data_IF_759532845559
#
_entry.id   IF_759532845559
#
_cell.length_a   1.000
_cell.length_b   1.000
_cell.length_c   1.000
_cell.angle_alpha   90.00
_cell.angle_beta   90.00
_cell.angle_gamma   90.00
#
_symmetry.space_group_name_H-M   'P 1'
#
loop_
_entity.id
_entity.type
_entity.pdbx_description
1 polymer ?
#
# COMPACT_ATOMS: atom_id res chain seq x y z
N UNK A 1 23.40 -12.31 2.02
CA UNK A 1 23.48 -12.38 1.17
C UNK A 1 22.41 -12.56 0.06
N UNK A 2 21.98 -11.52 -0.68
CA UNK A 2 20.46 -11.05 -1.24
C UNK A 2 20.49 -12.57 -2.42
N UNK A 3 19.22 -13.51 -2.87
CA UNK A 3 19.11 -14.19 -3.40
C UNK A 3 19.91 -13.09 -4.90
N UNK A 4 20.14 -14.23 -5.86
CA UNK A 4 19.91 -13.30 -7.49
C UNK A 4 18.79 -13.32 -7.59
N UNK A 5 18.56 -12.11 -7.93
CA UNK A 5 17.04 -11.48 -8.43
C UNK A 5 16.96 -12.49 -9.86
N UNK A 6 16.40 -13.19 -10.53
CA UNK A 6 16.02 -13.90 -11.57
C UNK A 6 15.49 -12.25 -12.70
N UNK A 7 16.40 -12.54 -14.25
CA UNK A 7 15.99 -11.54 -14.58
C UNK A 7 14.46 -11.24 -14.86
N UNK A 8 14.24 -10.61 -15.43
CA UNK A 8 12.91 -10.09 -15.53
C UNK A 8 12.84 -10.18 -17.21
N UNK A 9 11.88 -10.69 -17.70
CA UNK A 9 11.71 -10.75 -19.12
C UNK A 9 9.97 -9.80 -19.45
N UNK A 10 10.40 -9.19 -20.08
CA UNK A 10 9.25 -8.03 -20.66
C UNK A 10 8.83 -8.03 -22.20
N UNK A 11 8.04 -8.05 -22.09
CA UNK A 11 7.66 -8.02 -23.41
C UNK A 11 7.02 -6.75 -24.49
N UNK A 12 7.67 -6.21 -25.49
CA UNK A 12 6.88 -4.83 -25.53
C UNK A 12 5.75 -5.12 -26.34
N UNK A 13 4.79 -3.79 -26.03
CA UNK A 13 3.35 -3.77 -26.78
C UNK A 13 3.02 -2.84 -27.38
N UNK A 14 2.62 -3.81 -28.51
CA UNK A 14 2.47 -3.62 -29.69
C UNK A 14 1.16 -2.88 -29.85
N UNK A 15 0.92 -1.33 -31.05
CA UNK A 15 -0.80 -1.07 -31.01
C UNK A 15 -0.98 0.22 -30.41
N UNK A 16 -2.46 0.32 -29.86
CA UNK A 16 -2.88 1.28 -29.53
C UNK A 16 -3.16 1.21 -27.54
N UNK A 17 -2.34 2.32 -26.83
CA UNK A 17 -2.48 2.01 -25.55
C UNK A 17 -3.48 2.62 -25.11
N UNK A 18 -4.88 1.26 -25.17
CA UNK A 18 -6.08 1.74 -24.66
C UNK A 18 -6.55 1.14 -23.90
N UNK A 19 -7.44 1.83 -23.10
CA UNK A 19 -8.67 0.38 -21.49
C UNK A 19 -8.93 -0.78 -22.21
N UNK A 20 -8.74 -0.94 -23.54
CA UNK A 20 -9.45 -2.53 -23.87
C UNK A 20 -8.29 -3.18 -24.24
N UNK A 21 -7.33 -2.58 -24.46
CA UNK A 21 -6.14 -3.36 -24.76
C UNK A 21 -5.41 -3.68 -23.14
N UNK A 22 -5.16 -2.63 -22.10
CA UNK A 22 -4.55 -3.43 -21.37
C UNK A 22 -5.62 -4.32 -20.58
N UNK A 23 -7.00 -4.50 -20.48
CA UNK A 23 -8.31 -4.97 -20.00
C UNK A 23 -7.56 -6.76 -21.00
N UNK A 24 -7.25 -6.51 -22.06
CA UNK A 24 -6.65 -8.25 -22.69
C UNK A 24 -5.84 -8.56 -22.02
N UNK A 25 -4.62 -7.70 -22.11
CA UNK A 25 -3.18 -8.36 -21.50
C UNK A 25 -3.77 -9.32 -19.95
N UNK A 26 -4.60 -8.46 -19.00
CA UNK A 26 -4.90 -8.77 -18.21
C UNK A 26 -5.90 -9.70 -18.09
N UNK A 27 -6.61 -10.29 -18.88
CA UNK A 27 -7.26 -11.27 -18.71
C UNK A 27 -6.28 -12.82 -19.66
N UNK A 28 -5.32 -12.45 -20.08
CA UNK A 28 -4.25 -13.56 -20.71
C UNK A 28 -3.21 -13.72 -19.29
N UNK A 29 -3.53 -13.24 -18.08
CA UNK A 29 -2.96 -13.84 -17.33
C UNK A 29 -1.34 -12.96 -16.97
N UNK A 30 -1.46 -11.86 -17.91
CA UNK A 30 -0.06 -10.98 -17.37
C UNK A 30 -0.56 -9.49 -17.50
N UNK A 31 0.61 -8.60 -16.91
CA UNK A 31 0.39 -7.50 -16.24
C UNK A 31 1.01 -6.39 -17.25
N UNK A 32 -0.09 -5.16 -17.64
CA UNK A 32 0.38 -4.02 -18.34
C UNK A 32 1.50 -3.40 -17.63
N UNK A 33 3.01 -3.11 -18.28
CA UNK A 33 3.40 -2.23 -17.46
C UNK A 33 4.32 -1.15 -18.18
N UNK A 34 5.00 -0.39 -17.47
CA UNK A 34 5.51 1.31 -18.20
C UNK A 34 6.85 0.96 -17.68
N UNK A 35 8.04 1.28 -18.36
CA UNK A 35 9.39 1.13 -18.39
C UNK A 35 9.68 2.82 -18.75
N UNK A 36 10.28 3.27 -17.64
CA UNK A 36 10.83 4.90 -18.08
C UNK A 36 12.07 5.48 -17.56
N UNK A 37 12.64 6.03 -17.82
CA UNK A 37 14.25 6.82 -16.97
C UNK A 37 15.26 6.46 -17.92
N UNK A 38 16.84 6.59 -17.41
CA UNK A 38 18.00 6.43 -17.99
C UNK A 38 17.71 7.36 -19.28
N UNK A 39 17.02 8.29 -19.32
CA UNK A 39 17.01 9.80 -20.94
C UNK A 39 17.06 8.47 -21.99
N UNK A 40 16.05 7.81 -21.91
CA UNK A 40 15.19 7.02 -23.40
C UNK A 40 13.93 7.35 -23.19
N UNK A 41 13.36 7.06 -24.18
CA UNK A 41 11.71 6.98 -24.30
C UNK A 41 11.08 6.17 -23.56
N UNK A 42 9.87 6.19 -22.87
CA UNK A 42 9.03 5.30 -22.19
C UNK A 42 8.76 4.19 -22.77
N UNK A 43 8.65 3.02 -22.45
CA UNK A 43 7.82 1.79 -23.69
C UNK A 43 6.86 0.86 -22.32
N UNK A 44 5.83 0.98 -23.45
CA UNK A 44 4.98 0.12 -22.71
C UNK A 44 5.64 -1.23 -22.62
N UNK A 45 5.37 -2.35 -21.75
CA UNK A 45 5.44 -3.47 -21.31
C UNK A 45 4.24 -4.52 -21.16
N UNK A 46 4.75 -5.99 -21.42
CA UNK A 46 3.92 -6.94 -20.56
C UNK A 46 4.51 -7.23 -19.40
N UNK A 47 4.98 -8.13 -18.12
CA UNK A 47 5.46 -8.88 -17.75
C UNK A 47 4.67 -9.64 -16.65
N UNK A 48 5.35 -10.83 -16.53
CA UNK A 48 4.70 -12.24 -15.89
C UNK A 48 4.38 -11.55 -14.63
N UNK A 49 3.03 -12.06 -13.53
CA UNK A 49 2.63 -11.20 -12.34
C UNK A 49 3.57 -12.42 -11.31
N UNK A 50 3.96 -13.35 -11.24
CA UNK A 50 4.80 -14.39 -10.92
C UNK A 50 6.33 -14.11 -10.54
N UNK A 51 6.77 -13.47 -11.36
CA UNK A 51 8.08 -12.32 -11.38
C UNK A 51 8.48 -11.49 -10.03
N UNK A 52 7.29 -11.00 -11.17
CA UNK A 52 6.87 -9.50 -10.03
C UNK A 52 6.41 -9.76 -8.62
N UNK A 53 5.73 -10.30 -8.57
CA UNK A 53 5.34 -10.71 -6.70
C UNK A 53 6.40 -11.36 -5.90
N UNK A 54 7.71 -12.37 -6.92
CA UNK A 54 8.82 -12.65 -6.09
C UNK A 54 9.42 -11.37 -5.42
N UNK A 55 9.75 -10.54 -6.50
CA UNK A 55 10.13 -9.06 -5.86
C UNK A 55 9.60 -8.17 -4.78
N UNK A 56 8.30 -8.08 -5.22
CA UNK A 56 7.52 -7.25 -4.09
C UNK A 56 7.44 -8.05 -2.57
N UNK A 57 7.42 -9.24 -2.59
CA UNK A 57 7.67 -9.75 -1.34
C UNK A 57 9.46 -9.99 -0.77
N UNK A 58 10.02 -9.75 -1.83
CA UNK A 58 11.55 -9.68 -1.00
C UNK A 58 11.67 -8.94 0.18
N UNK A 59 12.84 -9.03 1.03
CA UNK A 59 13.00 -8.33 2.00
C UNK A 59 12.90 -6.58 1.86
N UNK A 60 13.76 -6.77 0.49
CA UNK A 60 14.12 -5.34 0.05
C UNK A 60 12.50 -4.70 -0.62
N UNK A 61 11.88 -5.58 -0.92
CA UNK A 61 10.27 -4.77 -1.52
C UNK A 61 10.48 -4.59 -2.98
N UNK A 62 10.11 -3.31 -2.87
CA UNK A 62 9.92 -2.38 -3.92
C UNK A 62 10.95 -1.73 -4.32
N UNK A 63 12.17 -1.99 -3.55
CA UNK A 63 13.24 -1.02 -3.72
C UNK A 63 14.49 -2.00 -4.65
N UNK A 64 14.48 -3.45 -4.67
CA UNK A 64 15.00 -4.17 -5.57
C UNK A 64 15.20 -3.96 -7.00
N UNK A 65 16.70 -3.76 -6.84
CA UNK A 65 17.32 -3.33 -8.25
C UNK A 65 17.50 -4.98 -8.89
N UNK A 66 16.42 -4.71 -10.03
CA UNK A 66 16.43 -6.41 -10.79
C UNK A 66 17.29 -6.12 -12.57
N UNK A 67 17.51 -7.54 -13.40
CA UNK A 67 17.91 -7.08 -14.58
C UNK A 67 16.84 -7.57 -15.27
N UNK A 68 16.33 -6.48 -16.44
CA UNK A 68 15.29 -6.05 -16.93
C UNK A 68 15.43 -7.16 -18.43
N UNK A 69 15.37 -8.03 -18.83
CA UNK A 69 15.34 -8.08 -20.39
C UNK A 69 13.87 -7.67 -20.79
N UNK A 70 14.69 -6.69 -22.04
CA UNK A 70 12.91 -6.35 -22.85
C UNK A 70 13.18 -7.14 -24.21
N UNK A 71 12.30 -8.26 -24.74
CA UNK A 71 12.37 -8.83 -25.88
C UNK A 71 12.64 -8.12 -27.71
N UNK A 72 13.83 -7.84 -27.92
CA UNK A 72 14.14 -7.26 -28.96
C UNK A 72 15.20 -5.77 -28.39
N UNK A 73 15.22 -5.65 -27.34
CA UNK A 73 16.07 -4.44 -26.51
C UNK A 73 17.48 -5.01 -25.85
N UNK A 74 17.68 -3.97 -25.40
CA UNK A 74 19.14 -4.22 -24.23
C UNK A 74 18.36 -4.18 -22.93
N UNK A 75 18.95 -5.35 -22.29
CA UNK A 75 19.15 -5.40 -20.91
C UNK A 75 19.75 -4.28 -20.20
N UNK A 76 18.94 -3.62 -19.23
CA UNK A 76 18.74 -2.71 -18.42
C UNK A 76 18.37 -2.87 -16.65
N UNK A 77 19.33 -2.44 -15.98
CA UNK A 77 19.04 -2.48 -14.63
C UNK A 77 17.74 -1.39 -14.34
N UNK A 78 17.02 -2.07 -13.77
CA UNK A 78 15.19 -1.04 -13.27
C UNK A 78 15.10 -1.51 -11.82
N UNK A 79 14.09 -0.85 -11.42
CA UNK A 79 13.25 -0.89 -9.87
C UNK A 79 12.13 -0.59 -10.08
N UNK A 80 11.35 -1.18 -9.21
CA UNK A 80 9.60 -0.80 -9.47
C UNK A 80 9.64 0.66 -8.27
N UNK A 81 8.95 1.30 -9.17
CA UNK A 81 8.65 3.07 -8.57
C UNK A 81 7.44 2.96 -7.95
N UNK A 82 6.62 2.21 -8.71
CA UNK A 82 4.54 2.27 -8.37
C UNK A 82 4.41 0.92 -8.61
N UNK A 83 3.18 0.13 -8.12
CA UNK A 83 2.15 -0.71 -8.39
C UNK A 83 0.93 -0.45 -7.90
N UNK A 84 0.09 -1.27 -9.53
CA UNK A 84 -1.84 -0.76 -8.49
C UNK A 84 -1.93 -2.67 -7.99
N UNK A 85 -2.83 -2.96 -7.05
CA UNK A 85 -3.72 -3.97 -7.08
C UNK A 85 -4.96 -3.75 -6.45
N UNK A 86 -5.73 -5.14 -7.23
CA UNK A 86 -7.27 -5.14 -7.06
C UNK A 86 -6.98 -5.32 -5.36
N UNK A 87 -8.13 -4.34 -5.02
CA UNK A 87 -8.60 -3.83 -3.41
C UNK A 87 -9.07 -5.86 -2.95
N UNK A 88 -10.33 -6.22 -3.74
CA UNK A 88 -11.01 -7.62 -3.43
C UNK A 88 -9.78 -8.83 -3.64
N UNK A 89 -8.91 -9.19 -4.50
CA UNK A 89 -8.76 -10.14 -5.68
C UNK A 89 -6.97 -10.09 -5.38
N UNK A 90 -6.36 -9.28 -4.79
CA UNK A 90 -4.89 -8.53 -4.63
C UNK A 90 -4.09 -9.22 -5.41
N UNK A 91 -4.65 -9.17 -6.95
CA UNK A 91 -4.11 -9.10 -8.00
C UNK A 91 -3.07 -8.19 -8.98
N UNK A 92 -2.26 -8.01 -9.38
CA UNK A 92 -1.31 -6.78 -9.58
C UNK A 92 -2.04 -6.07 -11.26
N UNK A 93 -1.96 -4.90 -10.71
CA UNK A 93 -3.38 -4.26 -12.23
C UNK A 93 -2.07 -4.28 -13.41
N UNK A 94 -1.35 -3.40 -12.66
CA UNK A 94 -0.24 -2.16 -13.48
C UNK A 94 0.90 -2.45 -12.38
N UNK A 95 2.25 -1.79 -13.33
CA UNK A 95 3.40 -2.13 -12.71
C UNK A 95 4.22 -0.48 -13.60
N UNK A 96 4.77 0.30 -12.26
CA UNK A 96 5.44 1.28 -12.88
C UNK A 96 6.79 0.67 -13.02
N UNK A 97 8.19 0.72 -13.76
CA UNK A 97 9.63 0.27 -13.49
C UNK A 97 10.44 1.58 -14.34
N UNK A 98 11.29 2.38 -13.73
CA UNK A 98 12.45 2.87 -13.63
C UNK A 98 13.51 2.43 -14.11
N UNK A 99 14.20 2.59 -14.89
CA UNK A 99 15.20 2.21 -15.49
C UNK A 99 16.72 3.13 -14.80
N UNK A 100 17.67 2.53 -14.55
CA UNK A 100 18.16 2.81 -12.83
C UNK A 100 19.72 2.58 -14.10
N UNK A 101 20.44 3.94 -14.04
CA UNK A 101 22.19 4.35 -14.09
C UNK A 101 22.69 4.51 -12.97
N UNK A 102 23.36 3.57 -12.89
CA UNK A 102 24.38 3.02 -11.58
C UNK A 102 24.90 4.79 -10.93
N UNK A 103 25.34 5.63 -11.80
CA UNK A 103 26.29 6.34 -11.53
C UNK A 103 25.29 7.77 -11.21
N UNK A 104 23.99 7.90 -10.71
CA UNK A 104 23.28 8.84 -10.61
C UNK A 104 23.04 8.15 -9.79
N UNK A 105 22.45 9.66 -8.31
CA UNK A 105 21.46 9.96 -6.94
C UNK A 105 20.33 9.88 -7.58
N UNK A 106 19.71 9.25 -6.80
CA UNK A 106 18.09 8.64 -6.93
C UNK A 106 17.69 9.08 -5.99
N UNK A 107 16.33 9.67 -5.57
CA UNK A 107 15.42 9.29 -4.77
C UNK A 107 14.77 8.18 -4.69
N UNK A 108 14.62 7.41 -3.48
CA UNK A 108 13.40 6.30 -3.40
C UNK A 108 12.97 6.57 -1.49
N UNK A 109 11.91 5.71 -1.61
CA UNK A 109 11.18 5.80 -0.47
C UNK A 109 11.47 4.50 0.11
N UNK A 110 12.09 4.68 1.38
CA UNK A 110 12.43 3.56 2.09
C UNK A 110 11.89 2.68 3.15
N UNK A 111 11.32 1.84 3.70
CA UNK A 111 10.11 1.91 4.61
C UNK A 111 10.77 1.64 6.20
N UNK A 112 10.52 2.43 7.13
CA UNK A 112 10.82 2.42 8.08
C UNK A 112 10.46 1.27 9.32
N UNK A 113 11.17 0.10 9.72
CA UNK A 113 10.77 -0.71 11.09
C UNK A 113 11.24 -0.26 12.50
N UNK A 114 10.18 -0.30 12.91
CA UNK A 114 9.92 -0.39 14.80
C UNK A 114 10.69 -1.48 15.15
N UNK A 115 11.36 -1.49 15.90
CA UNK A 115 12.47 -2.04 16.54
C UNK A 115 12.31 -1.93 18.22
N UNK A 116 11.59 -3.34 18.85
CA UNK A 116 11.30 -3.76 20.27
C UNK A 116 9.85 -3.03 20.67
N UNK A 117 9.80 -2.91 21.70
CA UNK A 117 8.47 -2.21 22.96
C UNK A 117 8.82 -1.44 23.45
N UNK A 118 8.26 -0.20 23.42
CA UNK A 118 8.55 1.30 23.93
C UNK A 118 8.03 1.01 25.84
N UNK A 119 9.17 1.37 26.53
CA UNK A 119 8.28 1.32 28.01
C UNK A 119 7.53 1.50 28.33
N UNK A 120 7.13 3.26 27.71
CA UNK A 120 5.67 3.48 27.57
C UNK A 120 4.76 3.09 27.73
N UNK A 121 4.69 2.10 26.39
CA UNK A 121 3.49 0.88 26.16
C UNK A 121 3.59 -0.01 27.41
N UNK A 122 4.65 -0.58 28.00
CA UNK A 122 4.84 -1.88 28.62
C UNK A 122 4.37 -1.06 30.17
N UNK A 123 4.53 -0.35 30.18
CA UNK A 123 4.88 0.24 32.10
C UNK A 123 3.73 1.21 32.35
N UNK A 124 3.04 1.86 31.23
CA UNK A 124 2.17 2.99 30.92
C UNK A 124 0.94 3.43 30.44
N UNK A 125 0.78 2.44 29.64
CA UNK A 125 -0.44 1.70 29.03
C UNK A 125 -0.29 2.55 27.74
N UNK A 126 0.71 3.17 27.35
CA UNK A 126 0.55 4.12 25.72
C UNK A 126 0.31 3.33 24.41
N UNK A 127 0.16 3.50 23.67
CA UNK A 127 0.01 3.37 22.26
C UNK A 127 1.02 3.81 21.39
N UNK A 128 1.57 3.08 20.82
CA UNK A 128 2.70 3.15 19.87
C UNK A 128 2.08 3.88 18.60
N UNK A 129 2.42 4.77 18.15
CA UNK A 129 1.41 5.73 16.84
C UNK A 129 2.85 5.76 15.57
N UNK A 130 2.95 4.65 14.52
CA UNK A 130 3.85 5.00 13.65
C UNK A 130 3.06 6.05 12.58
N UNK A 131 3.59 7.12 12.29
CA UNK A 131 3.27 8.15 11.89
C UNK A 131 3.69 7.84 10.15
N UNK A 132 5.11 8.08 9.94
CA UNK A 132 5.94 7.80 8.99
C UNK A 132 6.32 6.41 9.07
N UNK A 133 5.77 5.51 8.10
CA UNK A 133 6.15 3.98 7.37
C UNK A 133 7.16 4.34 6.74
N UNK A 134 7.55 5.18 5.67
CA UNK A 134 8.14 5.34 4.66
C UNK A 134 9.31 6.39 4.83
N UNK A 135 10.23 6.94 4.54
CA UNK A 135 11.12 7.91 4.12
C UNK A 135 11.86 8.22 3.13
N UNK A 136 12.07 9.68 2.65
CA UNK A 136 12.26 9.47 1.37
C UNK A 136 13.88 9.84 1.46
N UNK A 137 14.66 9.10 0.68
CA UNK A 137 16.11 9.43 1.20
C UNK A 137 16.89 9.14 -0.18
N UNK A 138 17.98 10.45 -0.44
CA UNK A 138 18.71 10.34 -1.69
C UNK A 138 20.13 9.72 -1.95
N UNK A 139 20.23 8.74 -2.49
CA UNK A 139 21.44 7.87 -2.59
C UNK A 139 21.64 7.26 -3.49
N UNK A 140 22.70 6.60 -4.31
CA UNK A 140 23.43 5.63 -4.84
C UNK A 140 22.54 4.35 -5.10
N UNK A 141 22.49 3.98 -6.06
CA UNK A 141 21.67 2.80 -5.97
C UNK A 141 21.92 1.50 -5.99
N UNK A 142 23.56 1.39 -5.85
CA UNK A 142 24.62 0.58 -4.80
C UNK A 142 24.23 0.36 -2.95
N UNK A 143 23.97 1.94 -2.16
CA UNK A 143 23.63 2.17 -1.28
C UNK A 143 22.31 2.33 -0.58
N UNK A 144 21.19 1.49 -1.47
CA UNK A 144 19.86 1.98 -1.69
C UNK A 144 19.51 0.65 0.01
N UNK A 145 19.25 1.02 1.04
CA UNK A 145 18.85 -0.04 2.25
C UNK A 145 17.88 -0.51 2.11
N UNK A 146 17.02 -2.16 2.66
CA UNK A 146 16.24 -2.56 2.26
C UNK A 146 14.81 -1.79 3.11
N UNK A 147 15.73 -1.33 4.34
CA UNK A 147 14.98 -1.14 5.58
C UNK A 147 15.67 -0.18 6.03
N UNK A 148 14.89 0.72 7.62
CA UNK A 148 15.90 1.51 8.44
C UNK A 148 15.14 0.74 9.72
N UNK A 149 15.73 0.77 10.37
CA UNK A 149 15.61 -0.61 11.68
C UNK A 149 15.69 1.33 12.71
N UNK A 150 14.49 1.32 13.49
CA UNK A 150 14.27 2.07 14.58
C UNK A 150 14.10 1.25 15.83
N UNK A 151 15.07 2.19 16.49
CA UNK A 151 14.95 1.37 17.94
C UNK A 151 13.86 1.97 18.78
N UNK A 152 12.76 1.80 19.59
CA UNK A 152 11.64 2.54 19.49
C UNK A 152 11.68 1.75 21.61
N UNK A 153 12.53 1.25 21.81
CA UNK A 153 12.32 0.43 23.39
C UNK A 153 12.50 1.41 24.44
N UNK A 154 13.58 2.62 24.05
CA UNK A 154 13.93 3.72 25.78
C UNK A 154 12.47 4.63 25.26
N UNK A 155 11.27 4.86 24.23
CA UNK A 155 10.54 5.54 24.07
C UNK A 155 9.74 5.66 25.62
N UNK A 156 9.65 6.62 26.54
CA UNK A 156 8.63 7.49 27.09
C UNK A 156 6.93 7.42 26.64
N UNK A 157 6.61 7.91 27.86
CA UNK A 157 4.62 8.58 27.17
C UNK A 157 5.16 9.83 26.71
N UNK A 158 4.15 10.06 25.89
CA UNK A 158 4.35 11.36 25.20
C UNK A 158 5.90 11.81 24.55
N UNK A 159 6.55 10.84 24.09
CA UNK A 159 7.98 11.28 23.10
C UNK A 159 7.89 10.82 22.15
N UNK A 160 8.37 10.98 21.00
CA UNK A 160 8.01 11.14 19.74
C UNK A 160 9.88 11.03 19.19
N UNK A 161 9.94 10.01 18.44
CA UNK A 161 11.12 10.13 17.07
C UNK A 161 10.93 10.64 16.24
N UNK A 162 12.16 11.55 15.64
CA UNK A 162 11.80 12.37 14.55
C UNK A 162 12.84 11.62 13.31
N UNK A 163 13.01 12.36 12.00
CA UNK A 163 13.88 12.03 11.04
C UNK A 163 15.20 12.09 11.00
N UNK A 164 15.91 13.58 12.31
CA UNK A 164 16.83 13.57 12.48
C UNK A 164 17.91 12.38 13.59
N UNK A 165 16.53 11.31 14.17
CA UNK A 165 17.06 10.39 15.17
C UNK A 165 17.71 9.58 14.34
N UNK A 166 16.71 9.03 13.36
CA UNK A 166 17.32 8.34 12.43
C UNK A 166 18.54 7.88 12.29
N UNK A 167 19.31 6.62 12.31
CA UNK A 167 20.63 6.19 12.13
C UNK A 167 21.04 6.72 10.57
N UNK A 168 22.16 7.45 10.60
CA UNK A 168 22.74 7.69 9.40
C UNK A 168 23.98 6.92 8.63
N UNK A 169 23.53 5.73 8.40
CA UNK A 169 24.80 4.49 7.93
C UNK A 169 24.51 5.09 6.40
N UNK A 170 26.26 5.38 6.19
CA UNK A 170 26.66 6.23 4.48
C UNK A 170 26.59 7.33 4.60
N UNK A 171 26.42 7.36 2.67
CA UNK A 171 26.23 8.28 1.88
C UNK A 171 24.10 8.70 1.89
N UNK A 172 23.60 8.61 2.57
CA UNK A 172 22.93 8.58 2.88
C UNK A 172 21.86 10.19 2.98
N UNK A 173 20.80 10.56 2.56
CA UNK A 173 20.46 12.15 2.53
C UNK A 173 19.06 12.11 2.65
N UNK A 174 18.65 12.09 3.37
CA UNK A 174 17.07 12.45 4.45
C UNK A 174 16.44 13.07 3.69
N UNK A 175 15.57 13.40 2.74
CA UNK A 175 14.77 14.49 2.16
C UNK A 175 13.91 14.95 2.73
N UNK A 176 13.16 14.50 3.93
CA UNK A 176 11.97 15.10 4.82
C UNK A 176 12.31 16.40 5.21
N UNK A 177 11.32 16.85 5.93
CA UNK A 177 11.76 17.61 7.24
C UNK A 177 12.46 17.13 8.35
N UNK A 178 13.31 17.60 8.71
CA UNK A 178 14.03 17.32 9.92
C UNK A 178 13.10 16.76 11.72
N UNK A 179 12.02 17.51 11.50
CA UNK A 179 11.28 17.81 12.65
C UNK A 179 10.37 16.70 12.35
N UNK A 180 9.73 16.09 11.32
CA UNK A 180 9.30 15.26 11.20
C UNK A 180 8.84 14.08 12.22
N UNK A 181 8.02 13.78 12.64
CA UNK A 181 7.57 12.56 14.03
C UNK A 181 7.46 11.25 13.04
N UNK A 182 8.54 9.81 12.78
CA UNK A 182 8.62 8.90 12.51
C UNK A 182 7.51 8.15 13.47
N UNK A 183 7.61 8.35 14.77
CA UNK A 183 6.98 7.23 15.67
C UNK A 183 6.95 8.32 17.04
N UNK A 184 5.56 8.14 17.76
CA UNK A 184 5.04 8.79 18.85
C UNK A 184 4.80 7.27 19.83
N UNK A 185 4.51 7.85 21.20
CA UNK A 185 3.74 7.17 21.97
C UNK A 185 2.68 7.89 22.93
N UNK A 186 1.53 7.71 22.86
CA UNK A 186 -0.16 8.66 22.90
C UNK A 186 -0.36 8.25 24.39
N UNK A 187 -0.75 8.46 24.90
CA UNK A 187 -1.80 7.90 25.79
C UNK A 187 -3.29 8.41 25.13
N UNK A 188 -4.27 6.72 24.93
CA UNK A 188 -5.96 7.00 24.73
C UNK A 188 -6.82 7.49 26.49
N UNK A 189 -6.44 8.55 26.41
CA UNK A 189 -8.15 9.01 27.29
C UNK A 189 -9.05 8.67 27.10
N UNK A 190 -9.32 7.35 27.62
CA UNK A 190 -11.28 7.11 27.07
C UNK A 190 -11.99 7.73 27.92
N UNK A 191 -12.45 8.62 26.76
CA UNK A 191 -13.44 9.23 27.91
C UNK A 191 -14.33 8.60 27.96
N UNK A 192 -14.48 8.11 29.27
CA UNK A 192 -15.76 7.52 29.81
C UNK A 192 -16.81 8.11 29.76
N UNK A 193 -17.11 9.05 29.16
CA UNK A 193 -18.47 10.15 29.06
C UNK A 193 -19.06 9.42 27.86
N UNK A 194 -18.80 8.60 26.43
CA UNK A 194 -19.42 8.00 25.40
C UNK A 194 -20.01 6.29 25.42
N UNK A 195 -19.34 5.69 27.22
CA UNK A 195 -19.90 4.62 27.20
C UNK A 195 -20.97 4.85 28.38
N UNK A 196 -21.02 6.05 29.16
CA UNK A 196 -22.48 6.27 29.71
C UNK A 196 -23.70 6.32 29.23
N UNK A 197 -23.17 6.99 28.30
CA UNK A 197 -24.68 7.41 27.13
C UNK A 197 -25.17 6.61 26.22
N UNK A 198 -24.28 5.39 26.09
CA UNK A 198 -24.49 4.54 25.05
C UNK A 198 -25.23 3.24 25.78
N UNK A 199 -24.89 3.33 27.35
CA UNK A 199 -25.69 2.70 28.33
C UNK A 199 -26.84 3.03 28.77
N UNK A 200 -27.40 4.54 28.65
CA UNK A 200 -28.67 4.81 29.11
C UNK A 200 -29.66 4.99 28.26
N UNK A 201 -29.20 4.66 26.73
CA UNK A 201 -29.89 4.67 25.23
C UNK A 201 -30.31 3.15 25.30
N UNK A 202 -30.44 2.30 26.33
CA UNK A 202 -30.54 0.41 26.39
C UNK A 202 -31.55 -0.31 27.50
N UNK A 203 -32.65 0.86 27.99
CA UNK A 203 -33.69 0.42 28.48
C UNK A 203 -34.72 0.12 27.81
N UNK A 204 -35.26 -1.51 27.61
CA UNK A 204 -35.95 -2.03 27.16
C UNK A 204 -37.34 -1.13 27.08
N UNK A 205 -37.71 -0.38 26.35
CA UNK A 205 -39.61 -0.19 26.31
C UNK A 205 -40.69 -1.42 26.52
N UNK A 206 -41.04 -2.39 27.51
CA UNK A 206 -41.96 -3.22 27.46
C UNK A 206 -43.06 -2.32 26.48
N UNK A 207 -43.43 -3.74 25.58
CA UNK A 207 -44.57 -3.03 24.77
C UNK A 207 -46.23 -3.61 25.43
N UNK A 208 -47.03 -2.82 25.82
CA UNK A 208 -47.97 -3.04 26.36
C UNK A 208 -48.88 -3.71 25.20
N UNK A 209 -49.30 -4.77 25.23
CA UNK A 209 -50.47 -5.42 24.64
C UNK A 209 -51.86 -4.60 24.62
N UNK A 210 -52.08 -4.23 23.58
CA UNK A 210 -53.63 -3.67 23.20
C UNK A 210 -54.47 -4.74 22.36
N UNK A 211 -55.59 -5.38 22.74
CA UNK A 211 -56.57 -5.93 21.79
C UNK A 211 -57.45 -5.43 21.66
N UNK A 212 -58.20 -4.92 20.25
CA UNK A 212 -59.32 -4.76 19.68
C UNK A 212 -59.67 -4.57 18.21
N UNK A 213 -60.09 -5.51 17.38
CA UNK A 213 -61.16 -6.08 17.10
C UNK A 213 -61.28 -6.16 15.60
N UNK A 214 -61.74 -7.31 14.81
CA UNK A 214 -62.41 -7.32 14.10
C UNK A 214 -63.04 -6.48 13.21
N UNK A 215 -63.11 -6.62 11.64
CA UNK A 215 -63.93 -7.44 10.87
C UNK A 215 -63.38 -7.32 9.27
N UNK A 216 -63.60 -8.27 8.67
CA UNK A 216 -64.34 -8.98 7.62
C UNK A 216 -64.73 -7.76 6.70
N UNK A 217 -64.30 -7.60 5.29
CA UNK A 217 -65.12 -8.51 4.16
C UNK A 217 -64.50 -8.39 2.94
N UNK A 218 -64.44 -9.12 2.02
CA UNK A 218 -64.79 -9.00 0.48
C UNK A 218 -63.33 -8.52 -0.63
N UNK A 219 -62.98 -9.42 -1.17
CA UNK A 219 -62.72 -9.32 -2.46
C UNK A 219 -64.08 -9.47 -3.34
N UNK A 220 -64.08 -9.23 -4.39
CA UNK A 220 -63.31 -9.51 -5.55
C UNK A 220 -62.56 -8.87 -6.92
N UNK A 221 -62.22 -9.49 -7.91
CA UNK A 221 -62.43 -9.83 -9.13
C UNK A 221 -61.67 -9.03 -10.34
N UNK A 222 -61.40 -9.03 -11.53
CA UNK A 222 -61.21 -9.00 -12.64
C UNK A 222 -61.08 -7.60 -13.16
N UNK A 223 -60.41 -7.39 -13.98
CA UNK A 223 -59.93 -7.99 -15.68
C UNK A 223 -58.98 -6.77 -16.64
N UNK A 224 -58.19 -7.65 -17.61
CA UNK A 224 -58.47 -6.77 -18.98
C UNK A 224 -57.82 -5.81 -19.48
N UNK A 225 -56.79 -6.14 -19.81
CA UNK A 225 -56.69 -5.74 -22.04
C UNK A 225 -56.33 -4.34 -22.17
N UNK A 226 -55.28 -4.46 -22.67
CA UNK A 226 -55.05 -3.49 -24.47
C UNK A 226 -53.88 -2.52 -24.23
N UNK A 227 -52.56 -3.66 -24.93
CA UNK A 227 -53.06 -3.49 -26.17
C UNK A 227 -51.80 -1.96 -26.77
N UNK A 228 -51.19 -1.82 -27.83
CA UNK A 228 -51.13 -1.35 -28.97
C UNK A 228 -50.13 -0.05 -28.70
N UNK A 229 -49.02 0.65 -28.36
CA UNK A 229 -48.32 0.67 -30.21
C UNK A 229 -47.12 0.41 -30.20
#
# INVERSE_FOLDING_TARGET
>A
MAAPVEAILAKPREGKFNKNAARRVRVSGLIPAVIYGAGQDAIAVTVDPKAITKILHSESGHNTIFDLNIEGGAASKAMIVDWQREPIKSKLLHIDMKRIAMDKMMRVSVPVQLVGVPIGVKTQGGILDHVLREVEIECLPSDIPSHIDVDVSNLEMNQAIHISDLPHSGNLKFLGEEDATVAHVTVIKETVEDVAAAAAAAAPAEPEVAKKGKTDEAAPAADAKGAKK
#
